data_IF_879916764703
#
_entry.id   IF_879916764703
#
_cell.length_a   1.000
_cell.length_b   1.000
_cell.length_c   1.000
_cell.angle_alpha   90.00
_cell.angle_beta   90.00
_cell.angle_gamma   90.00
#
_symmetry.space_group_name_H-M   'P 1'
#
loop_
_entity.id
_entity.type
_entity.pdbx_description
1 polymer ?
#
# COMPACT_ATOMS: atom_id res chain seq x y z
N UNK A 1 6.22 -12.06 -27.87
CA UNK A 1 5.48 -10.98 -28.35
C UNK A 1 6.36 -10.67 -30.10
N UNK A 2 7.85 -10.19 -30.03
CA UNK A 2 8.42 -10.07 -31.07
C UNK A 2 8.14 -11.05 -32.57
N UNK A 3 8.36 -12.70 -31.70
CA UNK A 3 7.84 -13.30 -33.02
C UNK A 3 6.85 -13.83 -32.85
N UNK A 4 5.78 -13.38 -31.88
CA UNK A 4 4.25 -13.45 -32.77
C UNK A 4 3.94 -12.41 -33.73
N UNK A 5 4.16 -11.15 -33.77
CA UNK A 5 4.43 -9.63 -34.37
C UNK A 5 4.91 -10.31 -35.72
N UNK A 6 5.88 -11.36 -36.16
CA UNK A 6 6.56 -11.49 -37.01
C UNK A 6 5.69 -12.17 -38.32
N UNK A 7 5.07 -13.27 -37.10
CA UNK A 7 3.77 -14.14 -37.55
C UNK A 7 2.19 -13.79 -38.15
N UNK A 8 1.84 -12.77 -37.19
CA UNK A 8 0.99 -11.67 -37.77
C UNK A 8 0.76 -11.02 -38.73
N UNK A 9 2.29 -10.07 -39.06
CA UNK A 9 2.50 -9.68 -40.10
C UNK A 9 2.17 -10.48 -41.46
N UNK A 10 3.17 -11.54 -41.36
CA UNK A 10 3.40 -12.38 -42.47
C UNK A 10 1.53 -13.03 -42.96
N UNK A 11 1.29 -12.58 -41.90
CA UNK A 11 -0.16 -13.21 -42.39
C UNK A 11 -1.38 -11.56 -42.61
N UNK A 12 -0.61 -11.07 -43.24
CA UNK A 12 -1.35 -9.52 -43.33
C UNK A 12 -2.05 -8.96 -41.85
N UNK A 13 -1.81 -9.54 -40.82
CA UNK A 13 -2.57 -8.76 -39.72
C UNK A 13 -1.80 -7.67 -38.89
N UNK A 14 -2.02 -6.11 -39.08
CA UNK A 14 -1.22 -5.44 -38.33
C UNK A 14 -1.04 -5.75 -36.99
N UNK A 15 -0.02 -5.40 -36.74
CA UNK A 15 0.17 -6.17 -35.13
C UNK A 15 1.86 -5.11 -34.79
N UNK A 16 1.80 -4.26 -33.89
CA UNK A 16 3.14 -3.69 -33.12
C UNK A 16 3.08 -4.26 -31.50
N UNK A 17 4.16 -5.16 -31.07
CA UNK A 17 4.53 -5.91 -30.12
C UNK A 17 4.39 -5.02 -28.89
N UNK A 18 4.69 -3.69 -28.60
CA UNK A 18 4.51 -2.54 -27.84
C UNK A 18 3.41 -1.99 -27.67
N UNK A 19 2.88 -1.31 -28.58
CA UNK A 19 1.29 -0.76 -28.80
C UNK A 19 0.09 -1.81 -28.56
N UNK A 20 0.41 -2.93 -28.94
CA UNK A 20 -0.32 -4.13 -28.55
C UNK A 20 -0.39 -4.61 -27.18
N UNK A 21 0.44 -4.34 -26.39
CA UNK A 21 0.86 -4.74 -24.96
C UNK A 21 0.29 -4.05 -24.02
N UNK A 22 -0.93 -4.57 -23.16
CA UNK A 22 -1.67 -3.75 -22.35
C UNK A 22 -0.79 -4.37 -21.17
N UNK A 23 -0.55 -3.15 -19.75
CA UNK A 23 -0.10 -3.84 -18.62
C UNK A 23 -1.31 -3.81 -17.75
N UNK A 24 -1.30 -4.63 -16.85
CA UNK A 24 -2.00 -4.78 -15.31
C UNK A 24 -2.14 -4.12 -14.69
N UNK A 25 -3.10 -3.13 -14.56
CA UNK A 25 -3.14 -1.95 -13.86
C UNK A 25 -2.95 -2.11 -12.12
N UNK A 26 -3.24 -3.09 -11.35
CA UNK A 26 -2.95 -3.33 -10.21
C UNK A 26 -1.24 -3.82 -10.04
N UNK A 27 -1.23 -4.98 -11.29
CA UNK A 27 0.38 -5.64 -10.83
C UNK A 27 1.42 -4.02 -11.33
N UNK A 28 1.46 -3.22 -12.02
CA UNK A 28 1.84 -1.95 -11.52
C UNK A 28 1.92 -1.05 -10.59
N UNK A 29 0.66 -1.10 -10.11
CA UNK A 29 0.45 -0.15 -8.74
C UNK A 29 1.38 -1.03 -7.52
N UNK A 30 1.43 -2.47 -7.26
CA UNK A 30 2.64 -3.42 -6.66
C UNK A 30 3.45 -3.04 -7.32
N UNK A 31 4.40 -3.01 -8.00
CA UNK A 31 5.41 -2.47 -8.72
C UNK A 31 6.04 -1.24 -7.74
N UNK A 32 5.40 -0.49 -8.22
CA UNK A 32 5.66 0.87 -8.03
C UNK A 32 5.55 1.11 -6.45
N UNK A 33 4.72 0.28 -5.61
CA UNK A 33 4.51 0.32 -4.24
C UNK A 33 6.08 -0.18 -3.26
N UNK A 34 6.01 -1.16 -4.76
CA UNK A 34 7.65 -2.19 -3.76
C UNK A 34 8.64 -1.62 -4.00
N UNK A 35 8.68 -0.38 -5.10
CA UNK A 35 9.56 0.49 -5.40
C UNK A 35 10.15 1.37 -4.30
N UNK A 36 8.46 1.46 -4.16
CA UNK A 36 9.39 2.70 -2.84
C UNK A 36 9.09 1.97 -1.38
N UNK A 37 8.74 0.77 -1.10
CA UNK A 37 9.55 0.04 0.23
C UNK A 37 10.91 -0.35 0.26
N UNK A 38 11.03 -0.72 -0.75
CA UNK A 38 12.44 -0.45 -0.68
C UNK A 38 13.59 0.52 -0.73
N UNK A 39 13.07 1.91 -1.00
CA UNK A 39 13.95 2.91 -0.52
C UNK A 39 13.69 3.26 0.83
N UNK A 40 12.34 2.56 1.43
CA UNK A 40 12.14 3.12 2.99
C UNK A 40 13.32 2.36 4.02
N UNK A 41 13.25 0.92 2.95
CA UNK A 41 14.46 -0.09 3.98
C UNK A 41 15.59 0.47 3.80
N UNK A 42 16.40 0.64 2.81
CA UNK A 42 17.54 1.56 1.92
C UNK A 42 17.05 2.98 1.56
N UNK A 43 17.27 3.75 2.43
CA UNK A 43 17.24 5.20 1.28
C UNK A 43 18.03 5.72 0.54
N UNK A 44 19.85 5.54 1.20
CA UNK A 44 20.33 5.48 0.18
C UNK A 44 20.45 5.12 -1.21
N UNK A 45 19.72 3.60 -1.30
CA UNK A 45 20.50 2.76 -2.35
C UNK A 45 18.99 2.71 -3.33
N UNK A 46 18.50 3.10 -4.09
CA UNK A 46 17.72 2.82 -5.31
C UNK A 46 18.10 2.73 -6.90
N UNK A 47 18.54 1.46 -6.89
CA UNK A 47 19.70 1.30 -8.51
C UNK A 47 18.52 1.82 -9.52
N UNK A 48 17.83 2.21 -9.46
CA UNK A 48 16.85 2.62 -10.78
C UNK A 48 17.36 4.73 -10.76
N UNK A 49 17.20 5.44 -9.67
CA UNK A 49 17.21 6.29 -9.54
C UNK A 49 17.78 6.65 -8.35
N UNK A 50 18.36 8.12 -8.20
CA UNK A 50 19.15 9.20 -7.72
C UNK A 50 18.65 9.58 -6.99
N UNK A 51 17.93 9.45 -6.47
CA UNK A 51 17.07 9.98 -5.48
C UNK A 51 18.09 11.31 -4.07
N UNK A 52 17.88 12.34 -3.47
CA UNK A 52 18.46 13.30 -2.81
C UNK A 52 17.39 12.87 -1.37
N UNK A 53 18.39 12.48 0.25
CA UNK A 53 17.21 12.93 0.69
C UNK A 53 16.56 14.22 1.09
N UNK A 54 16.01 14.35 1.63
CA UNK A 54 14.70 15.42 1.66
C UNK A 54 15.68 16.12 2.86
N UNK A 55 16.08 17.86 3.13
CA UNK A 55 16.15 18.40 4.68
C UNK A 55 15.50 18.03 5.81
N UNK A 56 14.15 18.10 5.27
CA UNK A 56 13.11 17.63 6.61
C UNK A 56 13.57 16.15 7.49
N UNK A 57 13.98 14.76 6.34
CA UNK A 57 14.46 13.87 6.87
C UNK A 57 16.01 13.87 7.55
N UNK A 58 17.06 14.98 7.04
CA UNK A 58 18.20 15.21 7.53
C UNK A 58 18.10 16.00 8.67
N UNK A 59 17.32 16.73 8.86
CA UNK A 59 16.69 17.33 10.46
C UNK A 59 16.44 16.71 11.14
N UNK A 60 15.94 15.46 11.05
CA UNK A 60 15.04 14.61 12.16
C UNK A 60 16.10 13.28 11.84
N UNK A 61 17.31 12.95 12.91
CA UNK A 61 18.19 12.08 12.54
C UNK A 61 17.02 10.95 13.74
N UNK A 62 15.98 11.10 14.40
CA UNK A 62 15.88 10.04 15.03
C UNK A 62 14.44 9.57 14.53
N UNK A 63 13.81 10.35 13.27
CA UNK A 63 12.82 9.59 12.39
C UNK A 63 13.96 8.66 11.62
N UNK A 64 15.04 9.32 11.14
CA UNK A 64 15.71 8.85 9.98
C UNK A 64 16.40 7.37 10.54
N UNK A 65 16.87 7.29 11.72
CA UNK A 65 17.37 6.26 11.99
C UNK A 65 16.22 5.09 12.16
N UNK A 66 14.88 5.46 12.51
CA UNK A 66 13.68 4.78 13.18
C UNK A 66 13.70 3.80 11.49
N UNK A 67 13.81 4.80 10.44
CA UNK A 67 14.06 4.42 8.60
C UNK A 67 14.93 3.46 8.30
N UNK A 68 16.13 4.00 8.86
CA UNK A 68 17.41 3.14 8.36
C UNK A 68 17.26 2.15 8.97
N UNK A 69 16.89 1.51 10.64
CA UNK A 69 16.56 0.33 11.51
C UNK A 69 15.49 -0.45 10.59
N UNK A 70 15.02 -0.28 9.32
CA UNK A 70 13.87 -1.11 8.97
C UNK A 70 12.69 -1.34 9.74
N UNK A 71 11.91 -0.30 9.47
CA UNK A 71 10.51 -0.05 10.92
C UNK A 71 9.64 -1.40 10.23
N UNK A 72 9.18 -1.32 8.85
CA UNK A 72 8.29 -2.54 8.17
C UNK A 72 9.06 -3.85 8.90
N UNK A 73 10.25 -3.83 8.63
CA UNK A 73 10.79 -4.73 9.19
C UNK A 73 10.56 -5.59 10.65
N UNK A 74 10.60 -4.52 11.45
CA UNK A 74 10.33 -4.55 12.74
C UNK A 74 8.85 -4.75 12.85
N UNK A 75 7.98 -3.87 12.75
CA UNK A 75 6.71 -4.63 12.26
C UNK A 75 6.30 -6.14 12.02
N UNK A 76 7.32 -6.38 11.08
CA UNK A 76 6.70 -7.97 10.64
C UNK A 76 7.23 -8.71 11.77
N UNK A 77 8.22 -8.39 12.38
CA UNK A 77 9.28 -9.08 13.42
C UNK A 77 7.83 -9.22 14.56
N UNK A 78 7.46 -8.28 14.66
CA UNK A 78 6.45 -8.07 16.13
C UNK A 78 5.30 -9.21 15.59
N UNK A 79 4.64 -8.96 14.55
CA UNK A 79 3.62 -9.63 13.84
C UNK A 79 3.90 -11.15 13.88
N UNK A 80 4.62 -11.04 13.50
CA UNK A 80 5.46 -12.84 13.37
C UNK A 80 6.05 -13.56 14.65
N UNK A 81 6.24 -13.11 15.64
CA UNK A 81 6.42 -13.31 17.34
C UNK A 81 5.46 -13.47 17.63
N UNK A 82 4.25 -12.56 17.63
CA UNK A 82 2.37 -12.72 18.28
C UNK A 82 1.84 -13.32 17.96
N UNK A 83 2.27 -13.88 16.49
CA UNK A 83 1.20 -15.04 15.78
C UNK A 83 1.58 -16.50 15.42
N UNK A 84 2.92 -16.48 16.25
CA UNK A 84 3.46 -18.07 16.01
C UNK A 84 2.69 -18.95 16.49
N UNK A 85 2.71 -18.89 17.80
CA UNK A 85 1.32 -20.36 18.56
C UNK A 85 0.11 -19.80 18.56
N UNK A 86 -0.41 -21.04 18.91
CA UNK A 86 -2.28 -20.50 18.95
C UNK A 86 -2.24 -20.34 20.47
N UNK A 87 -1.37 -20.28 21.50
CA UNK A 87 -1.41 -19.87 22.76
C UNK A 87 -0.71 -18.06 22.44
N UNK A 88 -0.07 -17.97 21.67
CA UNK A 88 0.31 -16.50 21.56
C UNK A 88 -0.79 -15.56 21.01
N UNK A 89 -1.44 -16.19 20.33
CA UNK A 89 -3.01 -15.24 20.03
C UNK A 89 -3.82 -15.16 20.50
N UNK A 90 -4.32 -16.52 21.49
CA UNK A 90 -4.81 -16.66 22.27
C UNK A 90 -4.48 -15.82 23.51
N UNK A 91 -3.42 -14.99 23.95
CA UNK A 91 -3.04 -14.28 24.82
C UNK A 91 -3.12 -13.52 24.56
N UNK A 92 -3.10 -12.28 23.41
CA UNK A 92 -3.28 -11.29 22.87
C UNK A 92 -4.70 -11.23 22.99
N UNK A 93 -5.84 -12.14 22.34
CA UNK A 93 -7.19 -12.07 22.58
C UNK A 93 -7.45 -11.74 24.05
N UNK A 94 -6.86 -12.52 24.98
CA UNK A 94 -7.29 -12.35 26.34
C UNK A 94 -6.86 -10.60 27.11
N UNK A 95 -5.35 -10.42 26.37
CA UNK A 95 -5.01 -8.79 26.89
C UNK A 95 -6.26 -8.14 26.47
N UNK A 96 -7.04 -8.51 25.01
CA UNK A 96 -7.59 -7.49 24.08
C UNK A 96 -9.29 -7.13 25.42
N UNK A 97 -9.79 -8.91 25.53
CA UNK A 97 -10.86 -8.69 26.35
C UNK A 97 -10.64 -7.60 27.72
N UNK A 98 -9.56 -8.66 28.42
CA UNK A 98 -9.34 -7.80 30.07
C UNK A 98 -9.47 -6.49 29.92
N UNK A 99 -8.87 -5.60 28.80
CA UNK A 99 -8.52 -4.48 28.78
C UNK A 99 -10.16 -3.96 28.49
N UNK A 100 -11.27 -4.58 27.13
CA UNK A 100 -12.16 -4.07 27.46
C UNK A 100 -13.08 -3.67 28.70
N UNK A 101 -13.01 -5.09 29.30
CA UNK A 101 -13.85 -5.55 30.61
C UNK A 101 -13.32 -4.29 31.64
N UNK A 102 -12.12 -4.26 31.47
CA UNK A 102 -11.42 -2.55 32.42
C UNK A 102 -11.67 -1.43 31.99
N UNK A 103 -12.20 -1.15 30.84
CA UNK A 103 -11.87 0.43 29.83
C UNK A 103 -10.77 0.16 30.06
N UNK A 104 -9.95 0.16 29.79
CA UNK A 104 -8.45 0.31 29.65
C UNK A 104 -7.56 0.70 28.63
N UNK A 105 -8.85 0.81 27.56
CA UNK A 105 -8.58 1.51 25.92
C UNK A 105 -8.93 2.89 25.99
N UNK A 106 -8.19 3.60 25.64
CA UNK A 106 -8.65 5.13 25.55
C UNK A 106 -9.10 5.95 24.15
N UNK A 107 -9.99 6.34 23.63
CA UNK A 107 -9.93 7.02 22.04
C UNK A 107 -9.00 8.28 22.29
N UNK A 108 -8.88 8.85 21.34
CA UNK A 108 -7.90 10.35 21.35
C UNK A 108 -8.43 11.43 22.32
N UNK A 109 -9.67 11.24 22.84
CA UNK A 109 -10.39 12.22 23.61
C UNK A 109 -10.44 11.91 25.51
N UNK A 110 -9.69 10.43 25.47
CA UNK A 110 -9.67 9.66 27.05
C UNK A 110 -10.83 9.02 27.16
N UNK A 111 -12.11 8.85 26.43
CA UNK A 111 -13.19 8.05 26.26
C UNK A 111 -12.87 6.67 26.08
N UNK A 112 -13.14 5.66 26.90
CA UNK A 112 -12.98 4.23 26.47
C UNK A 112 -13.85 3.70 25.77
N UNK A 113 -13.24 3.00 25.05
CA UNK A 113 -13.07 2.46 23.73
C UNK A 113 -12.83 1.59 23.74
N UNK A 114 -13.52 0.26 23.04
CA UNK A 114 -14.08 -1.02 22.75
C UNK A 114 -12.86 -1.14 21.56
N UNK A 115 -11.76 -2.20 21.95
CA UNK A 115 -10.85 -2.54 20.91
C UNK A 115 -11.57 -4.31 20.67
N UNK A 116 -11.79 -3.81 19.42
CA UNK A 116 -12.01 -5.07 18.32
C UNK A 116 -11.09 -6.54 18.73
N UNK A 117 -11.42 -7.84 19.42
CA UNK A 117 -10.65 -8.83 19.79
C UNK A 117 -10.09 -9.43 18.08
N UNK A 118 -9.53 -8.96 17.35
CA UNK A 118 -8.53 -9.50 16.56
C UNK A 118 -7.70 -10.57 16.52
N UNK A 119 -6.92 -10.67 15.61
CA UNK A 119 -5.94 -11.64 15.48
C UNK A 119 -5.16 -10.47 14.56
N UNK A 120 -3.73 -10.22 15.00
CA UNK A 120 -2.95 -9.68 13.95
C UNK A 120 -3.19 -10.31 12.47
N UNK A 121 -2.54 -9.51 11.13
CA UNK A 121 -2.72 -10.24 9.76
C UNK A 121 -0.77 -10.46 9.60
N UNK A 122 -0.69 -11.46 8.72
CA UNK A 122 0.81 -11.91 8.29
C UNK A 122 0.43 -10.73 7.08
N UNK A 123 1.76 -10.39 6.29
CA UNK A 123 2.69 -9.85 5.25
C UNK A 123 2.72 -11.32 4.55
N UNK A 124 2.32 -11.01 3.07
CA UNK A 124 2.46 -12.44 2.39
C UNK A 124 2.78 -11.60 1.19
N UNK A 125 3.98 -11.60 0.51
CA UNK A 125 4.58 -11.68 -0.90
C UNK A 125 3.96 -11.27 -1.93
N UNK A 126 3.37 -12.70 -1.87
CA UNK A 126 2.04 -12.74 -3.08
C UNK A 126 0.80 -12.05 -3.49
N UNK A 127 0.87 -11.31 -2.14
CA UNK A 127 -0.91 -10.38 -2.30
C UNK A 127 -0.26 -9.09 -2.07
N UNK A 128 -1.07 -8.60 -2.81
CA UNK A 128 -0.02 -6.97 -2.86
C UNK A 128 -0.29 -5.85 -1.72
N UNK A 129 -1.55 -6.17 -1.42
CA UNK A 129 -1.55 -5.25 0.25
C UNK A 129 -1.52 -6.03 0.93
N UNK A 130 -1.07 -6.97 1.31
CA UNK A 130 -0.31 -7.48 2.87
C UNK A 130 0.46 -6.52 3.70
N UNK A 131 1.20 -5.96 2.88
CA UNK A 131 1.87 -5.30 3.91
C UNK A 131 1.08 -4.26 5.03
N UNK A 132 0.63 -3.47 3.92
CA UNK A 132 -0.33 -2.50 4.44
C UNK A 132 -1.15 -2.85 5.44
N UNK A 133 -1.93 -4.01 5.50
CA UNK A 133 -2.92 -4.68 6.19
C UNK A 133 -2.36 -5.23 7.18
N UNK A 134 -1.18 -5.58 7.08
CA UNK A 134 -0.22 -5.47 8.42
C UNK A 134 -0.09 -4.74 9.31
N UNK A 135 0.13 -3.71 8.76
CA UNK A 135 0.92 -2.33 9.47
C UNK A 135 -0.43 -1.90 10.20
N UNK A 136 -1.73 -1.60 9.52
CA UNK A 136 -2.65 -1.05 9.70
C UNK A 136 -3.42 -2.33 10.96
N UNK A 137 -3.80 -3.13 10.62
CA UNK A 137 -4.07 -4.40 11.83
C UNK A 137 -2.99 -4.08 13.19
N UNK A 138 -1.73 -3.88 13.06
CA UNK A 138 -0.93 -4.21 13.81
C UNK A 138 -0.75 -2.50 14.85
N UNK A 139 -0.73 -1.55 14.10
CA UNK A 139 -1.74 -0.03 14.51
C UNK A 139 -2.59 0.31 15.47
N UNK A 140 -3.77 -0.56 14.77
CA UNK A 140 -5.17 -0.65 15.54
C UNK A 140 -4.97 -1.71 16.49
N UNK A 141 -4.23 -2.65 16.97
CA UNK A 141 -3.53 -3.21 17.76
C UNK A 141 -2.92 -3.22 18.95
N UNK A 142 -2.47 -2.26 18.83
CA UNK A 142 -0.94 -1.36 19.46
C UNK A 142 -0.63 -1.61 20.91
N UNK A 143 -1.82 -1.15 21.45
CA UNK A 143 -1.50 -0.67 22.66
C UNK A 143 -1.81 -1.79 23.35
N UNK A 144 -2.42 -3.45 22.75
CA UNK A 144 -2.79 -4.64 23.74
C UNK A 144 -1.20 -5.25 23.13
N UNK A 145 -0.94 -5.34 21.68
CA UNK A 145 0.46 -5.82 21.28
C UNK A 145 1.81 -5.35 22.47
N UNK A 146 1.74 -4.20 23.06
CA UNK A 146 2.17 -3.36 23.67
C UNK A 146 2.28 -4.03 24.80
N UNK A 147 0.99 -3.92 25.72
CA UNK A 147 1.00 -4.61 27.03
C UNK A 147 1.12 -6.33 26.62
N UNK A 148 1.02 -7.18 25.88
CA UNK A 148 1.87 -8.33 26.12
C UNK A 148 3.28 -8.25 25.65
N UNK A 149 3.78 -7.75 25.14
CA UNK A 149 5.14 -7.46 24.63
C UNK A 149 5.65 -7.12 26.11
N UNK A 150 5.05 -6.34 27.14
CA UNK A 150 5.66 -6.32 28.27
C UNK A 150 4.70 -6.99 29.55
N UNK A 151 4.41 -7.94 28.84
CA UNK A 151 3.84 -8.68 30.03
C UNK A 151 4.70 -9.63 30.78
N UNK A 152 4.49 -10.18 32.26
CA UNK A 152 5.56 -10.60 32.85
C UNK A 152 5.78 -12.13 32.10
N UNK A 153 5.20 -12.54 31.47
CA UNK A 153 5.88 -13.74 30.60
C UNK A 153 6.76 -13.64 29.70
N UNK A 154 6.75 -12.56 29.05
CA UNK A 154 7.50 -11.96 27.84
C UNK A 154 8.75 -11.10 28.66
N UNK A 155 8.58 -10.95 30.14
CA UNK A 155 9.51 -9.89 30.10
C UNK A 155 10.94 -10.89 30.55
N UNK A 156 12.41 -10.25 29.87
CA UNK A 156 13.44 -11.03 29.72
C UNK A 156 13.56 -11.68 28.28
N UNK A 157 12.75 -11.72 28.02
CA UNK A 157 12.96 -12.64 26.61
C UNK A 157 13.36 -11.66 25.27
N UNK A 158 13.71 -12.06 23.79
CA UNK A 158 13.77 -11.27 23.03
C UNK A 158 12.47 -10.67 22.41
N UNK A 159 11.10 -11.74 22.75
CA UNK A 159 10.08 -10.94 21.85
C UNK A 159 10.34 -9.06 23.07
N UNK A 160 9.95 -9.11 24.30
CA UNK A 160 9.80 -7.38 24.54
C UNK A 160 10.99 -6.94 24.22
N UNK A 161 11.91 -6.85 22.94
CA UNK A 161 12.96 -6.15 22.90
C UNK A 161 12.33 -5.91 21.74
N UNK A 162 11.37 -6.10 21.00
CA UNK A 162 10.22 -5.83 19.68
C UNK A 162 9.85 -4.93 19.66
N UNK A 163 8.97 -4.57 21.28
CA UNK A 163 8.65 -3.17 21.08
C UNK A 163 9.07 -2.13 20.62
N UNK A 164 8.20 -0.77 20.00
CA UNK A 164 8.40 0.06 19.03
C UNK A 164 8.21 1.13 20.26
N UNK A 165 9.21 2.48 20.16
CA UNK A 165 9.24 3.83 20.36
C UNK A 165 7.92 4.51 19.80
N UNK A 166 8.14 5.85 20.67
CA UNK A 166 6.87 6.56 20.18
C UNK A 166 7.27 6.95 18.88
N UNK A 167 8.81 7.21 18.38
CA UNK A 167 9.32 7.66 17.11
C UNK A 167 8.98 6.96 16.20
N UNK A 168 9.29 5.42 16.42
CA UNK A 168 9.03 4.19 15.37
C UNK A 168 7.32 4.26 15.05
N UNK A 169 6.86 4.33 16.19
CA UNK A 169 5.17 4.55 15.59
C UNK A 169 4.43 5.20 14.86
N UNK A 170 5.54 6.26 14.78
CA UNK A 170 5.19 7.66 14.43
C UNK A 170 5.57 7.62 13.06
N UNK A 171 6.89 7.07 13.01
CA UNK A 171 7.28 6.80 10.88
C UNK A 171 6.49 5.56 10.72
N UNK A 172 5.82 4.39 11.66
CA UNK A 172 5.49 3.42 10.80
C UNK A 172 3.92 3.70 10.75
N UNK A 173 3.19 5.53 11.32
CA UNK A 173 2.25 5.77 10.90
C UNK A 173 2.38 6.15 9.89
N UNK A 174 3.36 6.73 9.33
CA UNK A 174 3.52 7.53 7.90
C UNK A 174 3.71 6.81 6.63
N UNK A 175 4.51 5.64 7.48
CA UNK A 175 4.47 4.90 6.13
C UNK A 175 3.17 4.01 5.64
N UNK A 176 2.20 3.62 7.14
CA UNK A 176 1.13 3.23 6.29
C UNK A 176 0.14 4.21 6.22
N UNK A 177 0.23 5.59 6.47
CA UNK A 177 -1.14 6.68 5.53
C UNK A 177 -0.88 6.90 3.80
N UNK A 178 1.16 6.53 3.55
CA UNK A 178 1.51 5.86 2.35
C UNK A 178 1.13 4.90 1.85
N UNK A 179 0.85 4.19 2.07
CA UNK A 179 0.49 2.99 1.59
C UNK A 179 -0.61 2.45 1.12
N UNK A 180 -1.69 3.76 2.25
CA UNK A 180 -3.12 3.42 2.29
C UNK A 180 -3.85 4.17 0.72
N UNK A 181 -2.88 5.01 0.27
CA UNK A 181 -3.35 5.85 -1.06
C UNK A 181 -3.15 4.50 -1.93
N UNK A 182 -2.02 4.19 -1.95
CA UNK A 182 -2.12 3.09 -3.14
C UNK A 182 -2.91 2.11 -3.11
N UNK A 183 -3.39 1.23 -1.37
CA UNK A 183 -3.93 0.20 -1.24
C UNK A 183 -5.57 0.47 -1.71
N UNK A 184 -6.11 1.91 -1.60
CA UNK A 184 -7.35 2.25 -2.25
C UNK A 184 -7.88 2.29 -4.01
N UNK A 185 -6.68 3.12 -4.26
CA UNK A 185 -6.51 2.87 -5.50
C UNK A 185 -6.97 1.45 -6.16
N UNK A 186 -6.09 0.65 -5.73
CA UNK A 186 -6.03 -1.16 -5.71
C UNK A 186 -7.41 -1.59 -5.65
N UNK A 187 -7.89 -1.41 -4.92
CA UNK A 187 -9.15 -1.48 -4.35
C UNK A 187 -10.28 -1.26 -4.97
N UNK A 188 -10.14 0.08 -5.30
CA UNK A 188 -11.60 0.64 -6.08
C UNK A 188 -11.55 -0.28 -7.79
N UNK A 189 -9.97 -0.31 -8.21
CA UNK A 189 -10.28 -1.29 -10.05
C UNK A 189 -10.05 -2.69 -9.43
N UNK A 190 -10.47 -2.96 -8.19
CA UNK A 190 -10.45 -4.88 -7.85
C UNK A 190 -11.58 -5.20 -7.66
N UNK A 191 -12.52 -4.24 -7.32
CA UNK A 191 -14.27 -4.09 -6.80
C UNK A 191 -14.95 -4.02 -7.99
N UNK A 192 -14.02 -4.04 -9.37
CA UNK A 192 -15.02 -3.58 -10.31
C UNK A 192 -15.45 -4.97 -11.37
N UNK A 193 -16.59 -5.15 -11.84
CA UNK A 193 -17.20 -6.49 -12.49
C UNK A 193 -17.29 -6.38 -13.76
N UNK A 194 -17.38 -4.71 -14.06
CA UNK A 194 -17.14 -4.35 -15.46
C UNK A 194 -15.42 -4.29 -16.49
N UNK A 195 -15.66 -4.04 -17.66
CA UNK A 195 -13.98 -3.53 -18.57
C UNK A 195 -13.61 -2.62 -17.60
N UNK A 196 -12.18 -2.91 -16.90
CA UNK A 196 -11.52 -1.83 -16.35
C UNK A 196 -10.92 -0.61 -17.12
N UNK A 197 -10.54 -1.74 -18.51
CA UNK A 197 -9.62 -0.81 -19.00
C UNK A 197 -9.98 1.10 -19.06
N UNK A 198 -10.88 1.60 -19.47
CA UNK A 198 -11.48 2.53 -19.97
C UNK A 198 -10.97 3.62 -18.71
N UNK A 199 -10.89 2.79 -17.77
CA UNK A 199 -10.53 3.59 -15.71
C UNK A 199 -9.27 3.62 -15.76
N UNK A 200 -8.32 2.88 -16.25
CA UNK A 200 -7.18 3.11 -16.00
C UNK A 200 -6.18 4.10 -15.86
N UNK A 201 -6.29 4.98 -17.19
CA UNK A 201 -5.62 6.05 -17.24
C UNK A 201 -6.32 6.77 -16.38
N UNK A 202 -7.48 7.27 -16.35
CA UNK A 202 -8.30 8.18 -14.78
C UNK A 202 -7.70 7.72 -13.71
N UNK A 203 -7.55 5.91 -13.23
CA UNK A 203 -6.80 6.00 -12.18
C UNK A 203 -5.53 6.43 -11.78
N UNK A 204 -4.31 6.08 -12.83
CA UNK A 204 -3.21 6.58 -12.83
C UNK A 204 -3.34 8.26 -12.38
N UNK A 205 -3.86 8.77 -12.78
CA UNK A 205 -3.78 10.18 -12.83
C UNK A 205 -4.61 10.53 -11.53
N UNK A 206 -5.47 10.02 -10.74
CA UNK A 206 -6.26 10.30 -9.68
C UNK A 206 -4.82 9.67 -8.64
N UNK A 207 -4.40 8.48 -8.97
CA UNK A 207 -3.13 8.09 -8.15
C UNK A 207 -1.94 9.01 -7.53
N UNK A 208 -1.27 9.68 -9.06
CA UNK A 208 -0.40 10.29 -8.99
C UNK A 208 -0.89 11.68 -8.19
N UNK A 209 -2.18 12.06 -8.38
CA UNK A 209 -2.58 13.51 -8.11
C UNK A 209 -2.78 13.03 -6.09
N UNK A 210 -3.28 11.95 -5.92
CA UNK A 210 -2.98 11.85 -4.50
C UNK A 210 -1.64 11.38 -3.89
N UNK A 211 -0.74 10.75 -4.49
CA UNK A 211 0.55 10.86 -4.15
C UNK A 211 1.26 12.40 -4.01
N UNK A 212 0.82 13.15 -5.32
CA UNK A 212 1.90 14.21 -4.95
C UNK A 212 1.10 15.63 -4.20
N UNK A 213 -0.28 15.39 -3.56
CA UNK A 213 -0.78 15.97 -2.54
C UNK A 213 -0.34 15.44 -1.04
N UNK A 214 -0.07 13.89 -1.06
CA UNK A 214 0.64 12.90 0.11
C UNK A 214 1.75 13.57 0.47
N UNK A 215 2.90 13.87 -0.66
CA UNK A 215 4.12 14.67 -0.50
C UNK A 215 4.56 15.91 0.52
N UNK A 216 3.47 16.73 0.29
CA UNK A 216 3.27 17.90 0.93
C UNK A 216 2.86 17.13 2.63
N UNK A 217 2.29 16.00 2.79
CA UNK A 217 1.61 16.12 3.80
C UNK A 217 2.88 15.14 4.97
N UNK A 218 4.11 14.33 4.02
CA UNK A 218 4.77 13.32 4.41
C UNK A 218 6.21 13.96 3.43
N UNK A 219 6.69 15.36 4.27
CA UNK A 219 7.98 15.74 3.53
C UNK A 219 9.06 14.79 3.48
N UNK A 220 8.69 13.99 4.82
CA UNK A 220 10.04 12.95 5.56
C UNK A 220 10.05 12.01 4.44
N UNK A 221 8.86 11.71 4.16
CA UNK A 221 8.84 10.07 3.50
C UNK A 221 8.95 10.44 1.80
N UNK A 222 9.02 12.20 1.33
CA UNK A 222 8.53 12.44 -0.33
C UNK A 222 9.81 12.05 -1.40
N UNK A 223 10.96 11.77 -0.73
CA UNK A 223 11.81 11.29 -1.76
C UNK A 223 11.30 9.27 -1.98
N UNK A 224 10.52 8.28 -0.64
CA UNK A 224 9.58 7.75 -1.49
C UNK A 224 8.94 7.84 -2.08
N UNK A 225 7.96 8.56 -2.20
CA UNK A 225 7.10 9.38 -2.83
C UNK A 225 7.16 9.36 -4.38
N UNK A 226 8.31 9.72 -4.43
CA UNK A 226 9.03 10.63 -5.67
C UNK A 226 9.24 9.65 -6.27
N UNK A 227 10.03 8.59 -6.33
CA UNK A 227 10.30 7.27 -6.68
C UNK A 227 9.40 6.27 -7.30
N UNK A 228 7.58 6.74 -6.63
CA UNK A 228 6.57 5.90 -6.49
C UNK A 228 6.46 6.50 -7.53
N UNK A 229 5.80 7.70 -7.48
CA UNK A 229 5.88 8.75 -8.73
C UNK A 229 6.66 8.28 -10.07
N UNK A 230 7.37 8.43 -10.05
CA UNK A 230 8.47 8.04 -11.19
C UNK A 230 8.17 6.20 -11.81
N UNK A 231 8.08 5.78 -11.48
CA UNK A 231 7.78 3.99 -11.31
C UNK A 231 6.17 4.12 -12.28
N UNK A 232 5.63 4.83 -11.16
CA UNK A 232 3.77 4.79 -11.87
C UNK A 232 3.87 5.63 -13.36
N UNK A 233 4.73 7.11 -13.62
CA UNK A 233 4.87 7.76 -14.80
C UNK A 233 5.37 7.05 -15.76
N UNK A 234 6.87 6.16 -15.42
CA UNK A 234 6.82 4.99 -16.55
C UNK A 234 5.88 4.03 -17.17
N UNK A 235 4.79 3.36 -16.64
CA UNK A 235 3.92 2.64 -17.10
C UNK A 235 2.83 3.19 -17.11
N UNK A 236 2.78 4.04 -16.48
CA UNK A 236 1.11 5.52 -17.39
C UNK A 236 2.27 5.58 -18.81
N UNK A 237 3.31 5.80 -19.17
CA UNK A 237 4.02 6.25 -20.40
C UNK A 237 3.76 4.86 -21.33
N UNK A 238 3.89 4.15 -20.75
CA UNK A 238 3.67 2.60 -21.53
C UNK A 238 1.67 2.32 -22.28
N UNK A 239 1.12 2.77 -21.10
CA UNK A 239 0.08 2.57 -21.25
C UNK A 239 -0.88 3.88 -22.82
N UNK A 240 -0.10 5.11 -22.59
CA UNK A 240 -0.22 6.01 -23.15
C UNK A 240 0.07 5.78 -24.87
N UNK A 241 1.09 4.39 -24.97
CA UNK A 241 1.65 4.08 -26.59
C UNK A 241 0.77 3.26 -27.16
N UNK A 242 -0.43 2.67 -25.99
CA UNK A 242 -1.50 1.46 -27.11
C UNK A 242 -2.76 2.27 -26.79
N UNK A 243 -3.65 2.24 -28.23
CA UNK A 243 -4.28 2.96 -28.43
C UNK A 243 -5.76 1.78 -27.77
N UNK A 244 -5.45 0.75 -26.90
CA UNK A 244 -6.43 -0.06 -26.43
C UNK A 244 -7.12 0.49 -25.45
N UNK A 245 -6.24 1.77 -24.58
CA UNK A 245 -6.77 2.56 -23.49
C UNK A 245 -8.19 3.15 -24.35
N UNK A 246 -7.65 4.09 -25.40
CA UNK A 246 -8.29 5.13 -25.75
C UNK A 246 -9.55 5.05 -26.29
N UNK A 247 -9.61 3.78 -27.44
CA UNK A 247 -10.67 3.24 -27.86
C UNK A 247 -11.78 2.28 -26.71
N UNK A 248 -10.98 1.91 -25.44
CA UNK A 248 -12.08 1.38 -24.87
C UNK A 248 -12.48 2.71 -23.41
N UNK A 249 -12.11 3.94 -23.69
CA UNK A 249 -12.50 4.93 -22.89
C UNK A 249 -13.82 5.69 -24.15
N UNK A 250 -13.85 5.41 -25.81
CA UNK A 250 -14.74 5.59 -26.20
C UNK A 250 -15.69 4.68 -26.12
N UNK A 251 -15.55 3.76 -26.48
CA UNK A 251 -16.84 2.62 -26.44
C UNK A 251 -17.62 3.16 -25.16
N UNK A 252 -17.02 3.36 -23.94
CA UNK A 252 -17.51 3.15 -22.11
C UNK A 252 -18.30 4.25 -22.47
N UNK A 253 -18.15 5.51 -23.33
CA UNK A 253 -18.59 7.00 -23.45
C UNK A 253 -20.03 6.26 -24.10
N UNK A 254 -19.91 6.11 -25.42
CA UNK A 254 -20.78 5.38 -26.23
C UNK A 254 -22.06 4.27 -25.47
N UNK A 255 -21.09 3.77 -25.18
CA UNK A 255 -22.52 2.32 -23.92
C UNK A 255 -23.02 3.55 -23.18
N UNK A 256 -22.82 4.82 -22.48
CA UNK A 256 -23.03 5.66 -21.22
C UNK A 256 -24.29 6.58 -22.26
N UNK A 257 -23.70 6.87 -23.13
CA UNK A 257 -24.76 7.56 -23.97
C UNK A 257 -25.73 7.01 -24.39
N UNK A 258 -26.13 5.89 -25.03
CA UNK A 258 -26.77 4.71 -25.52
C UNK A 258 -27.97 4.55 -24.06
N UNK A 259 -27.21 4.59 -23.14
CA UNK A 259 -28.64 3.99 -21.95
C UNK A 259 -28.91 5.38 -21.35
N UNK A 260 -28.39 6.18 -21.85
CA UNK A 260 -29.29 7.46 -20.85
C UNK A 260 -30.31 8.03 -22.30
N UNK A 261 -29.87 7.76 -23.40
CA UNK A 261 -30.63 7.89 -24.49
C UNK A 261 -32.38 6.68 -24.22
N UNK A 262 -31.98 5.72 -24.09
CA UNK A 262 -32.56 5.08 -24.17
C UNK A 262 -33.73 4.49 -22.75
N UNK A 263 -32.67 5.49 -21.50
CA UNK A 263 -33.71 5.81 -20.46
C UNK A 263 -34.80 7.01 -20.35
N UNK A 264 -34.18 7.63 -21.32
CA UNK A 264 -35.05 8.98 -21.63
C UNK A 264 -36.00 8.67 -22.82
N UNK A 265 -36.05 7.80 -23.48
CA UNK A 265 -37.38 7.28 -24.39
C UNK A 265 -38.24 6.55 -23.56
N UNK A 266 -38.17 5.80 -22.34
CA UNK A 266 -39.02 4.80 -22.02
C UNK A 266 -40.05 5.79 -20.68
N UNK A 267 -39.75 6.99 -20.52
CA UNK A 267 -40.09 8.34 -20.15
C UNK A 267 -41.31 8.94 -21.18
#
# INVERSE_FOLDING_TARGET
>A
MQVLEGELRCRGIAFDFEGNRVCCFPHVVNIATQTGLEVVKTPRICYDFDVALPPELIDDPQYRCALEGDIVGSARRIVTAVRVSGQRREHLQDIIKDGNAKGRWLDAKNNPEIMHILCLLRDVDTRWSSTFLMIDRLLLLYRAVDEFLRSEKYSGTDIAALALSTVQLDVLRDVRLYLSVLHMVQEMVSGQKTPTLAYVLPAYAMLLDALRALKNKLPKLSHVIDVTIMKLEVYMNKALHTDAYAISMSESLLCEQRRLTDDAAVQ
#
